data_IF_356918908159
#
_entry.id   IF_356918908159
#
_cell.length_a   1.000
_cell.length_b   1.000
_cell.length_c   1.000
_cell.angle_alpha   90.00
_cell.angle_beta   90.00
_cell.angle_gamma   90.00
#
_symmetry.space_group_name_H-M   'P 1'
#
loop_
_entity.id
_entity.type
_entity.pdbx_description
1 polymer ?
#
# COMPACT_ATOMS: atom_id res chain seq x y z
N UNK A 1 32.35 63.89 20.28
CA UNK A 1 33.55 61.96 19.78
C UNK A 1 32.35 60.79 20.40
N UNK A 2 31.66 60.06 19.52
CA UNK A 2 30.62 59.20 19.91
C UNK A 2 31.19 57.74 19.24
N UNK A 3 31.76 56.67 19.62
CA UNK A 3 32.84 55.99 19.35
C UNK A 3 31.50 54.77 19.21
N UNK A 4 31.04 54.22 17.62
CA UNK A 4 30.12 53.14 17.11
C UNK A 4 31.00 51.77 17.74
N UNK A 5 30.69 51.21 18.52
CA UNK A 5 30.39 49.65 18.72
C UNK A 5 29.56 48.64 17.70
N UNK A 6 30.78 48.04 17.21
CA UNK A 6 30.35 47.39 16.30
C UNK A 6 29.96 45.52 17.06
N UNK A 7 28.31 45.50 17.39
CA UNK A 7 28.33 44.10 17.25
C UNK A 7 28.32 42.78 16.37
N UNK A 8 29.57 42.09 16.39
CA UNK A 8 29.45 40.88 15.37
C UNK A 8 28.69 40.08 16.15
N UNK A 9 27.28 39.73 15.60
CA UNK A 9 26.39 38.69 15.75
C UNK A 9 27.32 37.26 14.78
N UNK A 10 27.73 36.05 15.47
CA UNK A 10 28.21 35.01 14.94
C UNK A 10 27.13 34.07 15.05
N UNK A 11 26.31 33.81 14.04
CA UNK A 11 25.40 33.05 13.83
C UNK A 11 26.11 31.47 13.60
N UNK A 12 26.31 31.03 14.86
CA UNK A 12 26.49 29.73 14.53
C UNK A 12 25.16 28.61 13.99
N UNK A 13 25.32 28.15 12.94
CA UNK A 13 24.79 27.32 12.18
C UNK A 13 25.30 25.95 12.83
N UNK A 14 24.17 25.27 13.82
CA UNK A 14 23.96 23.61 14.26
C UNK A 14 23.59 23.40 13.17
N UNK A 15 24.44 22.83 11.84
CA UNK A 15 24.38 21.83 11.24
C UNK A 15 24.07 20.19 11.59
N UNK A 16 22.73 20.40 12.21
CA UNK A 16 21.96 18.55 11.88
C UNK A 16 22.41 17.86 11.05
N UNK A 17 23.99 16.81 11.17
CA UNK A 17 23.75 16.21 10.03
C UNK A 17 22.49 14.58 10.72
N UNK A 18 22.04 14.93 9.53
CA UNK A 18 20.86 13.51 9.82
C UNK A 18 21.66 12.68 9.06
N UNK A 19 22.20 11.57 10.28
CA UNK A 19 22.78 10.11 9.81
C UNK A 19 21.81 9.59 8.78
N UNK A 20 22.19 9.61 7.77
CA UNK A 20 21.27 8.51 6.79
C UNK A 20 21.82 7.12 6.65
N UNK A 21 20.51 6.50 7.90
CA UNK A 21 20.54 5.02 7.98
C UNK A 21 20.47 4.91 6.70
N UNK A 22 21.77 4.01 6.04
CA UNK A 22 21.95 3.07 4.49
C UNK A 22 21.09 2.56 4.67
N UNK A 23 20.90 2.00 3.23
CA UNK A 23 19.59 1.23 3.10
C UNK A 23 19.49 -0.17 4.13
N UNK A 24 18.52 -0.56 4.82
CA UNK A 24 18.62 -1.40 5.84
C UNK A 24 18.45 -3.09 4.97
N UNK A 25 19.85 -3.76 4.83
CA UNK A 25 19.70 -4.82 3.98
C UNK A 25 19.11 -5.82 5.17
N UNK A 26 17.52 -5.90 4.26
CA UNK A 26 16.92 -7.11 5.04
C UNK A 26 17.30 -9.10 4.97
N UNK A 27 17.04 -9.85 5.95
CA UNK A 27 17.54 -10.76 6.19
C UNK A 27 16.35 -11.81 5.25
N UNK A 28 16.37 -12.90 4.26
CA UNK A 28 15.81 -13.50 3.58
C UNK A 28 15.17 -14.54 4.78
N UNK A 29 13.84 -14.53 4.61
CA UNK A 29 13.45 -15.62 6.01
C UNK A 29 12.78 -14.98 6.96
N UNK A 30 13.63 -13.13 7.36
CA UNK A 30 13.25 -12.88 8.79
C UNK A 30 11.73 -11.86 8.42
N UNK A 31 11.18 -12.34 9.61
CA UNK A 31 9.57 -11.19 9.85
C UNK A 31 9.90 -10.60 10.39
N UNK A 32 10.47 -9.15 9.75
CA UNK A 32 10.31 -7.35 9.95
C UNK A 32 8.78 -6.93 10.31
N UNK A 33 8.74 -6.36 11.83
CA UNK A 33 8.14 -6.16 13.09
C UNK A 33 7.56 -4.33 12.31
N UNK A 34 8.34 -4.03 11.46
CA UNK A 34 7.66 -2.59 10.79
C UNK A 34 7.15 -2.81 9.69
N UNK A 35 6.78 -3.82 9.49
CA UNK A 35 5.86 -4.29 8.35
C UNK A 35 4.07 -4.12 8.88
N UNK A 36 4.04 -4.54 10.25
CA UNK A 36 2.88 -5.08 11.52
C UNK A 36 2.93 -3.50 11.93
N UNK A 37 3.80 -2.79 12.41
CA UNK A 37 3.54 -1.59 13.42
C UNK A 37 3.40 -0.27 12.95
N UNK A 38 3.45 0.94 13.36
CA UNK A 38 4.21 1.96 12.96
C UNK A 38 5.15 2.29 14.30
N UNK A 39 5.16 1.67 15.49
CA UNK A 39 6.07 1.97 16.12
C UNK A 39 6.15 0.46 16.74
N UNK A 40 7.93 0.54 16.85
CA UNK A 40 8.81 -0.92 17.22
C UNK A 40 8.35 -1.01 18.73
N UNK A 41 7.56 -2.49 19.33
CA UNK A 41 7.96 -2.98 20.46
C UNK A 41 8.59 -2.63 20.76
N UNK A 42 8.83 -2.72 22.26
CA UNK A 42 10.18 -2.55 23.34
C UNK A 42 10.25 -2.70 24.53
N UNK A 43 11.61 -3.65 24.34
CA UNK A 43 11.97 -4.51 25.44
C UNK A 43 13.09 -4.28 26.31
N UNK A 44 13.26 -4.76 27.94
CA UNK A 44 14.72 -4.29 29.03
C UNK A 44 15.69 -5.29 28.32
N UNK A 45 16.36 -5.45 28.54
CA UNK A 45 17.50 -6.31 28.61
C UNK A 45 18.17 -7.03 29.80
N UNK A 46 17.71 -8.40 29.89
CA UNK A 46 18.23 -8.74 31.35
C UNK A 46 19.91 -8.46 31.55
N UNK A 47 20.76 -8.41 31.13
CA UNK A 47 22.33 -8.36 31.16
C UNK A 47 23.18 -7.48 29.71
N UNK A 48 24.00 -7.57 29.89
CA UNK A 48 25.31 -6.73 28.62
C UNK A 48 24.95 -8.43 27.84
N UNK A 49 24.64 -8.01 26.24
CA UNK A 49 24.44 -9.15 25.45
C UNK A 49 25.24 -9.26 24.32
N UNK A 50 26.09 -10.53 23.54
CA UNK A 50 26.88 -10.59 22.75
C UNK A 50 25.47 -10.62 21.52
N UNK A 51 25.90 -9.87 20.49
CA UNK A 51 25.10 -9.55 19.37
C UNK A 51 25.48 -9.45 18.13
N UNK A 52 24.92 -9.82 17.38
CA UNK A 52 25.29 -10.62 15.97
C UNK A 52 24.96 -9.75 14.79
N UNK A 53 25.76 -9.85 13.55
CA UNK A 53 24.99 -9.29 12.28
C UNK A 53 24.23 -10.32 11.28
N UNK A 54 23.76 -10.95 11.48
CA UNK A 54 23.25 -12.08 11.00
C UNK A 54 22.80 -13.34 12.26
N UNK A 55 21.30 -13.51 11.66
CA UNK A 55 20.05 -14.60 12.42
C UNK A 55 21.44 -15.93 12.57
N UNK A 56 21.88 -16.52 12.23
CA UNK A 56 23.12 -17.85 12.07
C UNK A 56 23.98 -17.51 13.34
N UNK A 57 23.98 -16.46 13.77
CA UNK A 57 25.36 -15.75 14.96
C UNK A 57 26.74 -16.03 14.45
N UNK A 58 26.94 -16.06 13.69
CA UNK A 58 28.34 -16.44 13.35
C UNK A 58 29.10 -15.00 13.02
N UNK A 59 28.58 -14.30 12.79
CA UNK A 59 29.40 -12.67 12.62
C UNK A 59 29.26 -11.65 13.60
N UNK A 60 30.02 -12.00 14.81
CA UNK A 60 29.64 -11.06 15.88
C UNK A 60 29.90 -9.46 15.19
N UNK A 61 29.00 -9.06 16.18
CA UNK A 61 28.80 -7.23 15.19
C UNK A 61 28.93 -6.37 17.27
N UNK A 62 29.31 -7.02 18.83
CA UNK A 62 29.77 -6.35 19.59
C UNK A 62 28.90 -7.18 20.84
N UNK A 63 29.11 -5.95 21.95
CA UNK A 63 27.92 -6.58 22.79
C UNK A 63 27.26 -5.13 23.14
N UNK A 64 25.83 -5.62 23.33
CA UNK A 64 24.72 -4.69 23.89
C UNK A 64 25.32 -3.82 25.25
N UNK A 65 25.08 -2.78 25.65
CA UNK A 65 24.75 -2.68 27.14
C UNK A 65 23.89 -2.77 27.76
N UNK A 66 24.33 -3.15 29.12
CA UNK A 66 23.46 -2.99 30.49
C UNK A 66 23.58 -1.94 31.40
N UNK A 67 22.46 -0.97 31.77
CA UNK A 67 21.26 -1.50 31.08
C UNK A 67 20.52 -0.38 29.96
N UNK A 68 19.81 -1.13 29.21
CA UNK A 68 19.03 -0.50 27.85
C UNK A 68 17.79 -1.17 27.86
N UNK A 69 16.99 -0.25 27.03
CA UNK A 69 15.59 -0.45 26.46
C UNK A 69 16.18 -0.94 24.84
N UNK A 70 15.73 -1.89 24.55
CA UNK A 70 15.80 -2.31 22.33
C UNK A 70 14.66 -2.38 22.29
N UNK A 71 14.75 -1.84 20.89
CA UNK A 71 13.60 -2.00 19.57
C UNK A 71 13.73 -3.27 19.30
N UNK A 72 12.83 -4.31 19.00
CA UNK A 72 12.81 -5.74 18.45
C UNK A 72 11.97 -4.97 16.80
N UNK A 73 13.23 -5.25 16.12
CA UNK A 73 13.09 -4.69 14.44
C UNK A 73 12.29 -6.12 13.65
N UNK A 74 12.93 -7.42 14.46
CA UNK A 74 12.59 -8.58 13.57
C UNK A 74 12.76 -10.02 14.05
N UNK A 75 12.09 -11.07 13.51
CA UNK A 75 12.09 -12.51 14.56
C UNK A 75 12.96 -13.04 12.87
N UNK A 76 14.24 -13.89 13.60
CA UNK A 76 13.76 -15.09 12.26
C UNK A 76 13.05 -16.54 12.10
N UNK A 77 13.33 -17.05 11.29
CA UNK A 77 12.82 -18.66 10.99
C UNK A 77 12.79 -19.24 12.67
N UNK A 78 14.13 -19.27 13.24
CA UNK A 78 14.74 -19.67 13.75
C UNK A 78 14.40 -19.13 15.43
N UNK A 79 13.75 -18.36 15.45
CA UNK A 79 13.26 -17.51 16.57
C UNK A 79 14.47 -16.41 17.20
N UNK A 80 15.81 -16.41 16.20
CA UNK A 80 16.37 -15.21 16.83
C UNK A 80 15.94 -14.01 16.40
N UNK A 81 16.12 -13.14 17.54
CA UNK A 81 15.69 -11.42 17.45
C UNK A 81 16.43 -10.77 17.26
N UNK A 82 15.63 -9.95 16.02
CA UNK A 82 16.86 -8.49 15.47
C UNK A 82 16.38 -7.35 16.62
N UNK A 83 17.53 -6.93 17.08
CA UNK A 83 17.39 -5.46 17.54
C UNK A 83 18.10 -3.97 17.30
N UNK A 84 16.99 -3.31 18.03
CA UNK A 84 17.68 -1.93 17.65
C UNK A 84 18.12 -1.50 19.07
N UNK A 85 19.86 -1.67 19.22
CA UNK A 85 19.89 -0.58 20.71
C UNK A 85 21.28 -0.26 20.27
N UNK A 86 22.18 0.17 21.54
CA UNK A 86 23.54 0.42 21.15
C UNK A 86 24.79 -0.21 21.80
N UNK A 87 25.52 -0.63 21.08
CA UNK A 87 26.88 -1.14 21.74
C UNK A 87 27.44 -0.08 22.07
N UNK A 88 29.12 -0.85 22.28
CA UNK A 88 29.95 -0.04 22.94
C UNK A 88 30.70 1.05 21.80
N UNK A 89 30.44 1.04 20.20
CA UNK A 89 30.38 1.95 19.32
C UNK A 89 29.79 2.69 19.22
N UNK A 90 28.62 2.60 19.35
CA UNK A 90 27.55 3.11 19.00
C UNK A 90 26.07 2.50 18.49
N UNK A 91 25.18 3.25 18.31
CA UNK A 91 23.37 2.04 17.92
C UNK A 91 23.83 1.01 16.89
N UNK A 92 23.63 0.35 16.86
CA UNK A 92 23.35 -1.04 16.08
C UNK A 92 22.01 -1.88 15.66
N UNK A 93 21.97 -2.58 15.07
CA UNK A 93 20.97 -3.32 14.19
C UNK A 93 21.65 -4.67 14.47
N UNK A 94 21.34 -5.89 15.02
CA UNK A 94 21.55 -6.99 15.89
C UNK A 94 21.26 -7.95 15.95
N UNK A 95 21.64 -9.08 15.91
CA UNK A 95 20.64 -10.23 16.27
C UNK A 95 21.10 -10.22 17.51
N UNK A 96 20.08 -10.85 18.77
CA UNK A 96 20.21 -11.64 19.64
C UNK A 96 19.73 -12.89 19.88
N UNK A 97 19.77 -13.60 20.96
CA UNK A 97 19.16 -14.85 21.87
C UNK A 97 17.80 -14.10 22.49
N UNK A 98 16.68 -14.69 22.35
CA UNK A 98 15.61 -14.19 22.54
C UNK A 98 15.56 -13.92 24.79
N UNK A 99 16.27 -15.07 25.26
CA UNK A 99 16.52 -15.24 26.58
C UNK A 99 16.98 -13.98 26.84
N UNK A 100 17.28 -12.93 26.36
CA UNK A 100 17.88 -11.96 26.96
C UNK A 100 16.79 -10.47 27.23
N UNK A 101 15.56 -10.67 26.98
CA UNK A 101 14.75 -9.86 26.78
C UNK A 101 13.93 -10.07 27.54
N UNK A 102 13.50 -9.12 28.57
CA UNK A 102 12.31 -9.25 29.64
C UNK A 102 10.81 -9.11 28.80
N UNK A 103 9.85 -9.78 29.24
CA UNK A 103 8.47 -9.94 28.97
C UNK A 103 8.43 -10.01 27.52
N UNK A 104 9.12 -11.16 26.97
CA UNK A 104 8.92 -11.09 25.50
C UNK A 104 7.93 -12.62 26.14
N UNK A 105 7.19 -12.48 24.93
CA UNK A 105 5.98 -13.99 24.89
C UNK A 105 6.42 -15.31 24.37
N UNK A 106 5.74 -16.31 25.15
CA UNK A 106 6.38 -17.72 24.60
C UNK A 106 6.03 -17.81 23.67
N UNK A 107 5.01 -17.81 22.78
CA UNK A 107 4.59 -17.77 21.50
C UNK A 107 5.08 -16.94 20.49
N UNK A 108 6.00 -15.63 21.17
CA UNK A 108 5.87 -14.83 19.94
C UNK A 108 6.66 -15.02 18.81
N UNK A 109 6.97 -16.46 18.43
CA UNK A 109 7.48 -16.40 16.93
C UNK A 109 6.67 -17.47 16.40
N UNK A 110 5.34 -17.87 17.23
CA UNK A 110 4.47 -18.31 16.28
C UNK A 110 3.36 -17.28 16.02
N UNK A 111 2.78 -16.59 16.75
CA UNK A 111 2.66 -15.26 16.60
C UNK A 111 2.55 -14.25 15.30
N UNK A 112 4.15 -14.03 14.95
CA UNK A 112 4.93 -13.35 14.10
C UNK A 112 4.74 -14.13 12.67
N UNK A 113 5.29 -15.70 13.13
CA UNK A 113 4.48 -16.39 11.91
C UNK A 113 3.02 -16.60 11.22
N UNK A 114 2.28 -16.47 12.11
CA UNK A 114 0.61 -16.03 11.93
C UNK A 114 0.70 -14.97 11.44
N UNK A 115 1.05 -13.95 11.50
CA UNK A 115 0.67 -12.53 11.11
C UNK A 115 1.48 -12.30 9.79
N UNK A 116 2.77 -12.98 9.10
CA UNK A 116 3.34 -12.96 8.30
C UNK A 116 2.68 -13.85 7.59
N UNK A 117 1.85 -14.82 7.47
CA UNK A 117 0.95 -15.75 7.32
C UNK A 117 -0.65 -15.19 6.48
N UNK A 118 -1.03 -13.92 7.63
CA UNK A 118 -1.91 -13.49 7.09
C UNK A 118 -1.60 -12.00 6.02
N UNK A 119 -0.81 -11.78 6.82
CA UNK A 119 -0.02 -10.66 6.13
C UNK A 119 -0.06 -10.75 3.95
N UNK A 120 0.62 -12.07 3.89
CA UNK A 120 0.95 -12.63 2.44
C UNK A 120 -0.88 -13.24 1.93
N UNK A 121 -1.16 -13.78 2.60
CA UNK A 121 -2.96 -13.87 2.04
C UNK A 121 -3.30 -12.94 1.82
N UNK A 122 -2.94 -11.95 2.45
CA UNK A 122 -4.42 -10.06 1.88
C UNK A 122 -3.36 -9.29 0.56
N UNK A 123 -2.62 -9.55 0.85
CA UNK A 123 -1.58 -9.22 -0.37
C UNK A 123 -2.45 -9.75 -1.65
N UNK A 124 -1.62 -11.12 -1.58
CA UNK A 124 -2.31 -12.25 -2.56
C UNK A 124 -3.67 -11.60 -3.44
N UNK A 125 -4.94 -11.38 -1.92
CA UNK A 125 -6.27 -10.98 -2.14
C UNK A 125 -6.48 -9.11 -3.10
N UNK A 126 -5.69 -8.29 -2.63
CA UNK A 126 -5.20 -7.17 -3.24
C UNK A 126 -4.64 -7.25 -4.28
N UNK A 127 -3.96 -8.21 -5.04
CA UNK A 127 -3.38 -8.27 -6.31
C UNK A 127 -4.31 -8.71 -6.94
N UNK A 128 -5.26 -9.72 -6.43
CA UNK A 128 -6.42 -10.29 -7.47
C UNK A 128 -7.35 -9.27 -7.34
N UNK A 129 -7.50 -7.88 -6.25
CA UNK A 129 -8.38 -7.45 -6.44
C UNK A 129 -9.64 -7.97 -5.78
N UNK A 130 -9.54 -9.16 -5.18
CA UNK A 130 -10.41 -9.93 -4.36
C UNK A 130 -10.39 -8.85 -2.44
N UNK A 131 -11.60 -9.35 -2.09
CA UNK A 131 -12.23 -8.94 -0.38
C UNK A 131 -12.41 -10.19 0.16
N UNK A 132 -12.32 -10.28 1.30
CA UNK A 132 -12.51 -11.46 2.03
C UNK A 132 -12.84 -10.65 3.36
N UNK A 133 -13.93 -11.48 4.03
CA UNK A 133 -14.13 -11.41 5.78
C UNK A 133 -12.76 -11.64 6.62
N UNK A 134 -12.63 -10.65 7.28
CA UNK A 134 -11.69 -10.34 8.40
C UNK A 134 -10.48 -9.25 7.93
N UNK A 135 -10.69 -8.74 6.77
CA UNK A 135 -10.06 -7.35 6.36
C UNK A 135 -10.11 -6.51 6.80
N UNK A 136 -9.18 -5.52 6.88
CA UNK A 136 -9.55 -4.14 7.61
C UNK A 136 -10.02 -3.17 6.69
N UNK A 137 -10.25 -2.11 6.93
CA UNK A 137 -10.70 -0.95 5.82
C UNK A 137 -9.91 -0.56 4.77
N UNK A 138 -8.86 -0.32 5.46
CA UNK A 138 -7.55 -0.12 4.96
C UNK A 138 -6.97 -1.05 3.69
N UNK A 139 -6.62 -2.18 4.44
CA UNK A 139 -6.85 -3.40 3.20
C UNK A 139 -7.98 -3.69 2.04
N UNK A 140 -9.53 -3.24 2.08
CA UNK A 140 -10.08 -3.07 1.49
C UNK A 140 -9.84 -2.29 0.37
N UNK A 141 -9.85 -0.88 0.81
CA UNK A 141 -9.56 0.23 -0.04
C UNK A 141 -8.18 0.15 -1.06
N UNK A 142 -7.28 -0.58 -0.20
CA UNK A 142 -6.03 -0.93 -0.95
C UNK A 142 -6.41 -1.83 -2.42
N UNK A 143 -7.62 -3.20 -1.99
CA UNK A 143 -7.29 -4.08 -3.17
C UNK A 143 -8.76 -3.64 -4.12
N UNK A 144 -10.15 -2.60 -3.48
CA UNK A 144 -11.18 -2.28 -4.54
C UNK A 144 -10.92 -0.84 -4.79
N UNK A 145 -10.10 -0.13 -4.14
CA UNK A 145 -9.70 1.43 -4.20
C UNK A 145 -10.15 2.49 -3.69
N UNK A 146 -11.17 3.89 -3.78
CA UNK A 146 -12.63 4.55 -3.68
C UNK A 146 -13.67 3.79 -3.41
N UNK A 147 -14.34 4.00 -2.56
CA UNK A 147 -15.65 3.43 -2.74
C UNK A 147 -16.59 4.51 -3.25
N UNK A 148 -17.50 4.18 -4.38
CA UNK A 148 -18.56 5.62 -4.57
C UNK A 148 -19.57 5.95 -3.54
N UNK A 149 -19.76 4.66 -2.64
CA UNK A 149 -20.56 5.43 -1.46
C UNK A 149 -20.29 4.59 -0.06
N UNK A 150 -19.86 5.67 1.00
CA UNK A 150 -19.97 5.33 2.05
C UNK A 150 -21.06 5.78 2.64
N UNK A 151 -21.53 4.61 3.82
CA UNK A 151 -22.59 5.00 4.87
C UNK A 151 -21.99 4.07 6.50
N UNK A 152 -22.43 5.17 7.40
CA UNK A 152 -21.82 4.66 8.48
C UNK A 152 -23.23 4.96 9.79
N UNK A 153 -22.65 4.18 10.51
CA UNK A 153 -23.83 4.48 11.61
C UNK A 153 -23.12 3.75 12.99
N UNK A 154 -22.96 4.60 13.90
CA UNK A 154 -22.68 4.54 15.66
C UNK A 154 -24.18 4.34 16.03
N UNK A 155 -23.68 3.08 17.01
CA UNK A 155 -24.44 2.82 18.11
C UNK A 155 -24.03 2.16 19.17
N UNK A 156 -25.03 1.79 19.88
CA UNK A 156 -24.69 1.34 21.76
C UNK A 156 -23.47 0.13 21.31
N UNK A 157 -23.73 -0.52 20.38
CA UNK A 157 -23.05 -2.01 20.08
C UNK A 157 -22.22 -1.78 19.12
N UNK A 158 -21.53 -0.47 18.79
CA UNK A 158 -20.49 -0.37 18.03
C UNK A 158 -20.55 0.93 17.03
N UNK A 159 -19.30 0.82 16.56
CA UNK A 159 -19.63 1.59 14.78
C UNK A 159 -19.66 0.39 13.60
N UNK A 160 -20.74 0.49 12.84
CA UNK A 160 -20.85 -0.24 11.37
C UNK A 160 -20.58 0.62 10.12
N UNK A 161 -20.04 0.54 9.54
CA UNK A 161 -19.90 1.62 7.90
C UNK A 161 -19.93 0.23 6.89
N UNK A 162 -20.36 1.00 5.99
CA UNK A 162 -20.88 0.32 4.63
C UNK A 162 -20.06 0.89 3.54
N UNK A 163 -19.60 0.28 2.96
CA UNK A 163 -18.55 0.87 1.21
C UNK A 163 -19.30 0.24 0.50
N UNK A 164 -19.65 1.08 -0.93
CA UNK A 164 -20.58 0.42 -2.12
C UNK A 164 -19.94 0.79 -3.00
N UNK A 165 -19.23 -0.08 -4.14
CA UNK A 165 -18.43 -0.17 -5.32
C UNK A 165 -19.68 -0.79 -6.09
N UNK A 166 -19.04 0.37 -7.40
CA UNK A 166 -20.09 0.08 -8.58
C UNK A 166 -18.88 -0.28 -9.65
N UNK A 167 -19.24 -1.23 -10.50
CA UNK A 167 -18.27 -1.70 -11.62
C UNK A 167 -18.94 -0.90 -12.71
N UNK A 168 -18.50 -0.65 -13.35
CA UNK A 168 -18.60 -0.17 -14.75
C UNK A 168 -17.95 -0.91 -15.79
N UNK A 169 -18.68 -1.52 -17.18
CA UNK A 169 -18.35 -1.80 -18.35
C UNK A 169 -18.00 -0.96 -19.17
N UNK A 170 -17.08 -0.45 -19.88
CA UNK A 170 -17.20 0.30 -21.55
C UNK A 170 -18.16 -0.66 -22.44
N UNK A 171 -19.07 -0.28 -22.94
CA UNK A 171 -19.69 -0.55 -23.60
C UNK A 171 -19.60 0.33 -25.40
N UNK A 172 -18.79 -0.20 -26.08
CA UNK A 172 -18.76 0.85 -27.75
C UNK A 172 -20.36 1.37 -27.75
N UNK A 173 -20.84 2.61 -28.54
CA UNK A 173 -21.57 2.79 -28.89
C UNK A 173 -21.91 3.93 -29.86
N UNK A 174 -21.99 3.19 -30.90
CA UNK A 174 -21.79 3.71 -32.42
C UNK A 174 -22.58 5.14 -32.40
N UNK A 175 -22.08 6.12 -32.50
CA UNK A 175 -22.91 7.41 -32.86
C UNK A 175 -22.91 8.36 -33.87
N UNK A 176 -24.08 8.22 -34.49
CA UNK A 176 -23.64 8.69 -35.89
C UNK A 176 -24.63 10.61 -35.80
N UNK A 177 -23.41 11.60 -36.78
CA UNK A 177 -23.52 13.29 -35.76
C UNK A 177 -23.48 13.20 -37.84
N UNK A 178 -24.55 14.31 -38.10
CA UNK A 178 -24.33 14.60 -38.91
C UNK A 178 -23.39 15.33 -39.69
N UNK A 179 -23.09 15.31 -40.69
CA UNK A 179 -22.16 15.94 -41.15
C UNK A 179 -22.26 16.35 -42.78
N UNK A 180 -21.54 17.74 -43.51
CA UNK A 180 -21.53 18.11 -44.45
C UNK A 180 -20.31 17.69 -44.95
N UNK A 181 -20.30 16.65 -46.08
CA UNK A 181 -19.67 15.73 -46.72
C UNK A 181 -19.51 16.52 -48.05
N UNK A 182 -18.53 17.36 -48.07
CA UNK A 182 -17.61 17.84 -49.48
C UNK A 182 -16.76 16.80 -50.44
N UNK A 183 -17.36 16.33 -51.79
CA UNK A 183 -16.69 15.35 -52.26
C UNK A 183 -16.47 16.23 -53.90
N UNK A 184 -15.30 16.45 -53.70
CA UNK A 184 -14.32 16.81 -54.61
C UNK A 184 -14.11 16.19 -55.72
N UNK A 185 -14.46 16.14 -57.06
CA UNK A 185 -14.59 15.29 -57.84
C UNK A 185 -13.52 15.85 -59.20
N UNK A 186 -12.50 15.72 -59.08
CA UNK A 186 -11.43 16.14 -59.99
C UNK A 186 -11.52 15.62 -61.02
N UNK A 187 -12.27 16.06 -62.61
CA UNK A 187 -11.98 15.81 -63.97
C UNK A 187 -10.67 16.12 -64.16
N UNK A 188 -10.21 15.50 -65.08
CA UNK A 188 -9.02 15.54 -65.47
C UNK A 188 -8.69 15.80 -67.20
N UNK A 189 -9.26 16.65 -67.57
CA UNK A 189 -9.23 16.95 -69.04
C UNK A 189 -7.91 16.49 -69.80
N UNK A 190 -8.01 15.94 -71.03
CA UNK A 190 -7.35 15.29 -71.57
C UNK A 190 -6.16 16.90 -72.05
N UNK A 191 -4.77 16.23 -72.23
CA UNK A 191 -3.96 17.15 -72.92
C UNK A 191 -4.26 17.98 -73.71
N UNK A 192 -4.44 19.65 -73.55
CA UNK A 192 -5.23 20.16 -74.39
C UNK A 192 -5.79 21.30 -74.66
N UNK A 193 -7.29 21.38 -73.16
CA UNK A 193 -7.75 21.63 -73.09
C UNK A 193 -7.87 22.75 -71.74
N UNK A 194 -7.92 24.06 -72.21
CA UNK A 194 -7.76 24.99 -71.07
C UNK A 194 -9.05 25.39 -70.23
N UNK A 195 -9.96 24.31 -69.65
CA UNK A 195 -10.87 24.58 -68.54
C UNK A 195 -11.03 23.56 -67.98
N UNK A 196 -10.61 23.85 -66.36
CA UNK A 196 -10.83 22.64 -65.51
C UNK A 196 -12.08 22.83 -64.86
N UNK A 197 -13.06 22.02 -64.66
CA UNK A 197 -14.34 21.97 -64.45
C UNK A 197 -14.24 21.02 -63.24
N UNK A 198 -13.98 21.85 -61.92
CA UNK A 198 -14.22 21.20 -60.64
C UNK A 198 -15.52 21.12 -60.02
N UNK A 199 -16.28 19.71 -60.17
CA UNK A 199 -17.31 19.63 -59.86
C UNK A 199 -17.57 19.60 -58.68
N UNK A 200 -18.01 20.67 -57.57
CA UNK A 200 -18.62 20.56 -56.02
C UNK A 200 -19.57 19.61 -56.11
N UNK A 201 -20.12 18.25 -55.51
CA UNK A 201 -20.97 17.74 -55.02
C UNK A 201 -21.19 17.46 -53.72
N UNK A 202 -21.78 18.66 -53.08
CA UNK A 202 -22.08 19.03 -51.52
C UNK A 202 -23.34 17.87 -51.14
N UNK A 203 -23.20 16.91 -50.26
CA UNK A 203 -24.51 16.08 -49.64
C UNK A 203 -24.19 16.15 -48.38
N UNK A 204 -25.78 15.89 -47.62
CA UNK A 204 -25.49 15.53 -46.00
C UNK A 204 -24.95 13.64 -45.66
N UNK A 205 -24.42 14.20 -45.03
CA UNK A 205 -23.96 12.65 -44.90
C UNK A 205 -23.58 12.42 -43.13
N UNK A 206 -23.48 11.24 -42.88
CA UNK A 206 -23.69 11.23 -41.07
C UNK A 206 -21.80 10.45 -41.41
N UNK A 207 -21.41 11.01 -39.82
CA UNK A 207 -19.91 10.53 -39.81
C UNK A 207 -20.06 9.67 -38.79
N UNK A 208 -20.01 8.53 -38.43
CA UNK A 208 -19.90 7.32 -37.36
C UNK A 208 -18.89 7.34 -36.49
N UNK A 209 -18.59 7.96 -35.18
CA UNK A 209 -18.08 7.53 -34.03
C UNK A 209 -18.17 6.67 -33.25
N UNK A 210 -17.03 5.99 -32.61
CA UNK A 210 -17.18 5.25 -31.53
C UNK A 210 -17.30 6.05 -30.05
N UNK A 211 -18.41 6.20 -29.37
CA UNK A 211 -18.13 6.13 -28.12
C UNK A 211 -18.30 4.93 -27.23
N UNK A 212 -17.15 5.11 -26.21
CA UNK A 212 -17.37 4.25 -25.50
C UNK A 212 -18.16 4.81 -23.77
N UNK A 213 -19.22 3.87 -23.96
CA UNK A 213 -20.13 4.21 -22.62
C UNK A 213 -20.12 3.31 -21.33
N UNK A 214 -19.80 3.97 -20.19
CA UNK A 214 -20.05 3.02 -18.96
C UNK A 214 -21.10 3.06 -18.76
N UNK A 215 -21.38 1.78 -18.33
CA UNK A 215 -22.71 1.15 -17.95
C UNK A 215 -22.47 0.17 -16.78
N UNK A 216 -23.26 0.85 -15.67
CA UNK A 216 -23.10 -0.38 -14.23
C UNK A 216 -23.32 -1.69 -14.48
N UNK A 217 -22.38 -2.61 -14.25
CA UNK A 217 -22.65 -4.32 -14.63
C UNK A 217 -22.74 -4.95 -13.06
N UNK A 218 -22.63 -4.12 -11.53
CA UNK A 218 -22.90 -5.20 -10.57
C UNK A 218 -22.48 -4.07 -9.48
N UNK A 219 -22.90 -4.68 -8.41
CA UNK A 219 -22.12 -3.79 -7.18
C UNK A 219 -21.98 -4.53 -5.91
N UNK A 220 -20.62 -4.32 -5.29
CA UNK A 220 -20.46 -5.05 -4.31
C UNK A 220 -20.34 -3.82 -3.20
N UNK A 221 -21.49 -4.41 -2.17
CA UNK A 221 -21.38 -4.08 -0.72
C UNK A 221 -20.81 -4.93 0.28
N UNK A 222 -19.61 -3.90 0.70
CA UNK A 222 -18.46 -4.34 2.16
C UNK A 222 -19.43 -3.74 3.48
N UNK A 223 -19.49 -4.84 4.55
CA UNK A 223 -20.20 -4.04 5.75
C UNK A 223 -18.85 -4.48 6.93
N UNK A 224 -18.53 -3.60 6.96
CA UNK A 224 -17.51 -3.34 8.12
C UNK A 224 -17.94 -3.37 9.79
N UNK A 225 -17.80 -4.13 10.76
CA UNK A 225 -17.99 -4.08 12.24
C UNK A 225 -16.55 -3.61 12.71
N UNK A 226 -16.06 -2.51 13.54
CA UNK A 226 -15.28 -1.87 14.80
C UNK A 226 -13.70 -2.21 13.58
N UNK A 227 -14.33 -1.94 12.19
CA UNK A 227 -13.05 -1.62 11.32
C UNK A 227 -12.61 -2.80 10.73
N UNK A 228 -13.39 -4.08 10.77
CA UNK A 228 -13.04 -5.38 10.18
C UNK A 228 -14.65 -5.82 8.88
N UNK A 229 -14.23 -6.07 8.06
CA UNK A 229 -15.18 -6.57 6.91
C UNK A 229 -15.82 -7.95 7.84
N UNK A 230 -16.83 -7.80 8.35
CA UNK A 230 -18.01 -8.80 8.56
C UNK A 230 -18.94 -9.03 7.10
N UNK A 231 -19.28 -8.39 6.96
CA UNK A 231 -20.32 -8.92 5.29
C UNK A 231 -20.01 -8.58 3.87
N UNK A 232 -20.24 -9.58 3.48
CA UNK A 232 -19.91 -8.85 1.74
C UNK A 232 -21.15 -9.28 0.85
N UNK A 233 -21.70 -8.71 0.49
CA UNK A 233 -23.38 -8.52 -0.15
C UNK A 233 -22.76 -7.88 -1.99
N UNK A 234 -22.87 -8.89 -2.75
CA UNK A 234 -22.90 -8.85 -4.19
C UNK A 234 -24.03 -8.76 -5.32
N UNK A 235 -24.60 -7.75 -5.89
CA UNK A 235 -25.74 -7.73 -6.41
C UNK A 235 -25.18 -7.77 -8.01
N UNK A 236 -26.48 -8.65 -8.56
CA UNK A 236 -26.21 -8.92 -10.25
C UNK A 236 -25.64 -8.68 -10.79
N UNK A 237 -24.62 -9.23 -11.52
CA UNK A 237 -23.05 -9.19 -12.73
C UNK A 237 -22.29 -9.81 -12.39
N UNK A 238 -21.65 -10.45 -13.24
CA UNK A 238 -20.81 -11.22 -12.79
C UNK A 238 -19.48 -10.44 -12.88
N UNK A 239 -19.16 -10.23 -11.19
CA UNK A 239 -18.19 -9.45 -10.74
C UNK A 239 -16.77 -10.91 -10.66
N UNK A 240 -15.97 -10.80 -11.69
CA UNK A 240 -14.92 -11.62 -11.37
C UNK A 240 -13.96 -10.80 -10.12
N UNK A 241 -13.70 -12.16 -9.15
CA UNK A 241 -12.73 -11.23 -8.34
C UNK A 241 -13.61 -11.60 -6.87
N UNK A 242 -14.30 -11.47 -6.88
CA UNK A 242 -15.47 -11.52 -5.34
C UNK A 242 -15.11 -12.71 -4.69
N UNK A 243 -14.09 -12.98 -4.25
CA UNK A 243 -14.05 -14.43 -3.39
C UNK A 243 -14.97 -14.47 -1.99
N UNK A 244 -15.91 -14.83 -2.27
CA UNK A 244 -17.25 -15.03 -1.41
C UNK A 244 -16.90 -15.65 -0.04
N UNK A 245 -15.59 -16.64 0.23
CA UNK A 245 -15.21 -18.02 0.88
C UNK A 245 -14.40 -17.67 1.65
N UNK A 246 -13.26 -16.80 1.67
CA UNK A 246 -12.19 -16.43 1.96
C UNK A 246 -12.26 -15.62 3.28
N UNK A 247 -12.14 -15.92 4.33
CA UNK A 247 -12.37 -15.95 5.93
C UNK A 247 -10.64 -15.30 6.11
N UNK A 248 -9.98 -13.99 6.39
CA UNK A 248 -8.55 -14.15 6.95
C UNK A 248 -9.03 -13.53 8.29
N UNK A 249 -8.58 -14.27 9.52
CA UNK A 249 -8.36 -13.94 10.64
C UNK A 249 -7.82 -12.85 10.88
N UNK A 250 -8.51 -12.34 12.07
CA UNK A 250 -7.55 -11.15 12.53
C UNK A 250 -6.33 -11.03 12.92
N UNK A 251 -5.45 -10.88 13.08
CA UNK A 251 -3.81 -11.27 14.21
C UNK A 251 -3.69 -10.36 15.07
N UNK A 252 -3.91 -10.24 16.39
CA UNK A 252 -3.37 -8.93 17.12
C UNK A 252 -1.99 -9.37 17.74
N UNK A 253 -0.96 -8.62 16.91
CA UNK A 253 0.19 -8.92 17.44
C UNK A 253 0.21 -8.06 18.97
N UNK A 254 0.18 -8.09 20.04
CA UNK A 254 0.18 -7.57 21.42
C UNK A 254 1.12 -7.40 21.78
N UNK A 255 2.64 -7.31 21.91
CA UNK A 255 3.02 -7.43 22.95
C UNK A 255 3.42 -7.12 23.79
#
# INVERSE_FOLDING_TARGET
>A
MVGAMKLWLALFSASIMAAQAGPIVREAGAIYLSDFHEKLPRFRLLAAVPCYFDSSMKRYAGTLRFPQTVQLDAISEEGMLRVLGNARQGGVAAWIEPQYLEGLPENYLELATRAEQRRRQVEDLIARKEVAIGMSLDEVTRSLGKPQKRSSKTGPDGSTQTYEYIRYKLIPQTVYTPAYVQSLTGYRPDPGTKLETVVVRGGYGYNASTLYVKVPVGTVKVGFVNGLVETLEESEGTLEGVGASIVVPPVNLVW
#
